data_IF_095564268483
#
_entry.id   IF_095564268483
#
_cell.length_a   1.000
_cell.length_b   1.000
_cell.length_c   1.000
_cell.angle_alpha   90.00
_cell.angle_beta   90.00
_cell.angle_gamma   90.00
#
_symmetry.space_group_name_H-M   'P 1'
#
loop_
_entity.id
_entity.type
_entity.pdbx_description
1 polymer ?
#
# COMPACT_ATOMS: atom_id res chain seq x y z
N UNK A 1 -6.56 57.52 7.60
CA UNK A 1 -7.26 56.47 7.02
C UNK A 1 -5.77 55.98 6.77
N UNK A 2 -4.89 55.34 7.36
CA UNK A 2 -3.23 54.92 6.98
C UNK A 2 -3.60 53.39 5.89
N UNK A 3 -2.80 53.91 4.91
CA UNK A 3 -2.88 52.91 4.27
C UNK A 3 -2.02 51.80 4.60
N UNK A 4 -2.21 51.42 5.49
CA UNK A 4 -1.12 50.22 5.87
C UNK A 4 -0.50 49.07 4.18
N UNK A 5 0.76 49.72 4.04
CA UNK A 5 1.47 49.05 2.60
C UNK A 5 1.20 47.74 3.05
N UNK A 6 1.29 46.95 2.19
CA UNK A 6 0.74 45.31 2.61
C UNK A 6 1.97 45.16 1.86
N UNK A 7 2.89 45.05 2.56
CA UNK A 7 4.49 44.03 1.98
C UNK A 7 3.94 42.78 1.81
N UNK A 8 3.67 42.29 0.32
CA UNK A 8 3.69 41.14 -0.44
C UNK A 8 4.67 40.00 0.29
N UNK A 9 6.47 40.80 0.30
CA UNK A 9 6.91 39.39 0.95
C UNK A 9 6.89 38.93 2.38
N UNK A 10 6.23 39.93 3.16
CA UNK A 10 6.33 39.71 4.55
C UNK A 10 4.88 38.58 4.43
N UNK A 11 3.92 38.83 3.62
CA UNK A 11 2.89 37.76 3.63
C UNK A 11 3.50 36.55 3.19
N UNK A 12 4.43 36.22 2.71
CA UNK A 12 4.97 35.43 1.66
C UNK A 12 5.75 34.17 2.44
N UNK A 13 6.66 34.76 3.45
CA UNK A 13 7.38 34.01 4.58
C UNK A 13 6.80 33.70 5.24
N UNK A 14 5.67 34.74 5.99
CA UNK A 14 4.36 33.97 6.78
C UNK A 14 3.75 32.55 6.53
N UNK A 15 3.15 32.24 5.24
CA UNK A 15 3.32 31.58 4.82
C UNK A 15 3.56 30.36 4.63
N UNK A 16 4.82 30.41 4.21
CA UNK A 16 6.29 29.43 4.00
C UNK A 16 6.16 29.07 5.50
N UNK A 17 6.05 29.47 6.64
CA UNK A 17 7.02 29.14 8.24
C UNK A 17 5.70 28.03 8.38
N UNK A 18 3.84 29.19 8.17
CA UNK A 18 3.45 27.80 8.56
C UNK A 18 3.21 26.64 7.87
N UNK A 19 3.31 26.97 6.93
CA UNK A 19 3.42 25.38 5.99
C UNK A 19 4.77 24.61 6.21
N UNK A 20 5.54 25.45 6.99
CA UNK A 20 7.22 24.22 7.81
C UNK A 20 6.83 24.23 8.88
N UNK A 21 5.89 24.85 9.72
CA UNK A 21 5.07 24.30 11.16
C UNK A 21 4.20 23.06 10.34
N UNK A 22 3.55 23.29 9.95
CA UNK A 22 2.45 22.54 9.31
C UNK A 22 2.85 21.05 9.05
N UNK A 23 3.94 20.81 8.30
CA UNK A 23 4.70 19.81 7.60
C UNK A 23 5.61 19.19 8.54
N UNK A 24 5.50 19.55 10.11
CA UNK A 24 6.23 19.06 10.69
C UNK A 24 4.67 18.14 11.43
N UNK A 25 3.85 18.62 12.10
CA UNK A 25 2.60 18.03 12.27
C UNK A 25 2.13 16.90 11.81
N UNK A 26 1.61 16.19 12.57
CA UNK A 26 1.10 14.50 12.16
C UNK A 26 -0.31 15.48 11.34
N UNK A 27 -0.22 14.85 10.23
CA UNK A 27 -1.46 14.81 9.01
C UNK A 27 -2.78 14.37 9.48
N UNK A 28 -3.40 15.49 10.03
CA UNK A 28 -5.09 15.10 10.74
C UNK A 28 -5.75 16.49 10.15
N UNK A 29 -7.00 16.03 10.00
CA UNK A 29 -8.39 16.74 9.86
C UNK A 29 -8.28 18.40 10.98
N UNK A 30 -7.95 17.96 12.16
CA UNK A 30 -8.32 18.56 13.21
C UNK A 30 -9.53 19.26 12.98
N UNK A 31 -10.61 18.20 13.42
CA UNK A 31 -12.48 18.67 13.40
C UNK A 31 -12.34 19.68 14.11
N UNK A 32 -13.28 20.43 13.91
CA UNK A 32 -14.08 21.27 14.90
C UNK A 32 -15.14 20.72 15.32
N UNK A 33 -15.55 20.04 16.03
CA UNK A 33 -16.66 19.19 16.51
C UNK A 33 -17.87 20.25 16.67
N UNK A 34 -18.03 21.37 17.12
CA UNK A 34 -18.84 21.82 17.41
C UNK A 34 -19.23 22.80 16.02
N UNK A 35 -18.70 22.99 14.68
CA UNK A 35 -18.95 23.71 13.64
C UNK A 35 -19.17 22.16 12.79
N UNK A 36 -18.68 20.98 12.66
CA UNK A 36 -18.86 20.42 12.42
C UNK A 36 -20.71 19.64 12.72
N UNK A 37 -20.59 19.65 13.97
CA UNK A 37 -22.28 19.22 13.89
C UNK A 37 -23.22 20.45 13.33
N UNK A 38 -22.97 21.55 13.56
CA UNK A 38 -23.99 22.67 12.77
C UNK A 38 -23.89 22.66 11.43
N UNK A 39 -22.70 22.70 10.76
CA UNK A 39 -22.85 22.23 9.24
C UNK A 39 -23.19 20.96 8.25
N UNK A 40 -22.88 19.69 9.38
CA UNK A 40 -23.39 18.36 9.32
C UNK A 40 -25.37 18.75 8.85
N UNK A 41 -25.77 19.36 9.51
CA UNK A 41 -27.30 20.06 9.55
C UNK A 41 -27.86 19.89 8.01
N UNK A 42 -26.93 21.08 7.25
CA UNK A 42 -26.82 21.67 6.19
C UNK A 42 -26.21 21.10 4.56
N UNK A 43 -25.91 19.42 5.53
CA UNK A 43 -25.77 18.56 4.29
C UNK A 43 -26.91 17.71 3.67
N UNK A 44 -27.92 17.65 4.29
CA UNK A 44 -28.82 17.04 3.72
C UNK A 44 -29.76 18.32 2.94
N UNK A 45 -29.87 19.28 2.66
CA UNK A 45 -30.62 20.16 1.89
C UNK A 45 -29.43 20.33 0.38
N UNK A 46 -28.55 19.90 0.37
CA UNK A 46 -27.81 19.42 -1.16
C UNK A 46 -28.91 18.66 -2.29
N UNK A 47 -29.22 19.40 -3.31
CA UNK A 47 -29.50 18.73 -4.45
C UNK A 47 -29.22 17.46 -5.00
N UNK A 48 -29.89 16.46 -5.77
CA UNK A 48 -29.64 14.90 -6.20
C UNK A 48 -28.12 15.43 -6.84
N UNK A 49 -28.32 16.20 -7.88
CA UNK A 49 -26.96 16.35 -8.50
C UNK A 49 -25.94 17.36 -8.23
N UNK A 50 -24.67 16.71 -7.60
CA UNK A 50 -23.50 17.64 -7.43
C UNK A 50 -22.55 17.97 -8.64
N UNK A 51 -21.57 19.01 -7.97
CA UNK A 51 -20.19 19.25 -9.25
C UNK A 51 -18.94 19.68 -8.64
N UNK A 52 -18.52 18.74 -8.84
CA UNK A 52 -16.85 19.20 -8.63
C UNK A 52 -16.40 20.68 -9.70
N UNK A 53 -16.52 21.53 -9.01
CA UNK A 53 -15.95 23.00 -9.41
C UNK A 53 -14.47 23.53 -9.24
N UNK A 54 -14.30 24.42 -9.53
CA UNK A 54 -13.34 25.48 -9.33
C UNK A 54 -13.36 26.86 -9.97
N UNK A 55 -12.91 27.71 -9.32
CA UNK A 55 -12.45 29.26 -9.55
C UNK A 55 -11.63 29.66 -9.50
N UNK A 56 -10.40 29.89 -10.26
CA UNK A 56 -9.29 30.35 -10.47
C UNK A 56 -9.29 31.93 -10.10
N UNK A 57 -8.19 31.82 -9.10
CA UNK A 57 -7.85 33.01 -8.48
C UNK A 57 -6.32 33.19 -8.80
N UNK A 58 -5.66 34.70 -8.55
CA UNK A 58 -4.51 35.41 -8.06
C UNK A 58 -4.26 35.69 -7.20
N UNK A 59 -2.92 34.98 -6.40
CA UNK A 59 -2.98 35.23 -5.08
C UNK A 59 -1.07 35.88 -5.10
N UNK A 60 -0.98 36.93 -4.72
CA UNK A 60 0.37 37.39 -5.01
C UNK A 60 1.20 36.69 -6.36
N UNK A 61 1.03 37.00 -7.05
CA UNK A 61 1.26 36.09 -8.44
C UNK A 61 1.26 34.88 -8.89
N UNK A 62 0.38 34.33 -7.84
CA UNK A 62 0.53 32.89 -7.84
C UNK A 62 -0.75 32.58 -8.49
N UNK A 63 -1.09 31.62 -9.38
CA UNK A 63 -2.51 31.18 -9.64
C UNK A 63 -2.47 30.06 -9.45
N UNK A 64 -3.89 29.79 -8.35
CA UNK A 64 -4.29 28.53 -8.19
C UNK A 64 -5.84 28.63 -8.01
N UNK A 65 -6.22 26.98 -8.56
CA UNK A 65 -7.66 26.76 -8.59
C UNK A 65 -8.16 26.34 -7.06
N UNK A 66 -9.41 27.44 -6.91
CA UNK A 66 -9.95 26.79 -5.86
C UNK A 66 -10.97 25.96 -6.03
N UNK A 67 -10.93 24.87 -5.47
CA UNK A 67 -11.71 23.54 -5.46
C UNK A 67 -12.92 23.69 -4.63
N UNK A 68 -14.04 23.48 -4.82
CA UNK A 68 -15.17 23.15 -4.40
C UNK A 68 -16.15 22.04 -4.71
N UNK A 69 -17.14 22.15 -4.01
CA UNK A 69 -18.24 21.22 -4.58
C UNK A 69 -19.62 21.45 -4.46
N UNK A 70 -20.84 21.52 -4.84
CA UNK A 70 -21.79 22.72 -5.31
C UNK A 70 -22.77 21.80 -5.92
N UNK A 71 -24.32 21.92 -5.53
CA UNK A 71 -25.47 21.64 -6.39
C UNK A 71 -25.92 22.90 -7.20
N UNK A 72 -25.08 24.11 -7.38
CA UNK A 72 -26.18 25.64 -7.46
C UNK A 72 -26.34 26.14 -6.25
N UNK A 73 -27.06 25.89 -5.25
CA UNK A 73 -27.57 26.82 -4.10
C UNK A 73 -26.40 26.30 -3.69
N UNK A 74 -26.18 25.36 -2.69
CA UNK A 74 -25.25 24.67 -1.48
C UNK A 74 -24.07 24.82 -2.14
N UNK A 75 -23.25 24.79 -1.80
CA UNK A 75 -22.03 24.79 -1.72
C UNK A 75 -20.55 24.35 -0.27
N UNK A 76 -19.86 23.44 -0.34
CA UNK A 76 -19.11 23.05 0.48
C UNK A 76 -17.81 22.96 0.09
N UNK A 77 -17.09 23.56 0.85
CA UNK A 77 -15.91 24.60 0.04
C UNK A 77 -14.42 24.18 1.49
N UNK A 78 -13.06 23.98 1.56
CA UNK A 78 -12.29 24.50 2.39
C UNK A 78 -11.70 25.96 1.87
N UNK A 79 -12.38 26.68 2.66
CA UNK A 79 -11.72 28.61 2.53
C UNK A 79 -11.95 29.12 4.31
N UNK A 80 -11.26 30.68 3.90
CA UNK A 80 -11.39 31.39 5.33
C UNK A 80 -10.51 32.74 4.67
N UNK A 81 -11.53 33.70 5.63
CA UNK A 81 -10.73 35.45 5.38
C UNK A 81 -9.26 35.03 5.40
N UNK A 82 -8.78 34.32 6.41
CA UNK A 82 -6.95 34.72 6.70
C UNK A 82 -6.48 32.05 6.27
N UNK A 83 -5.56 32.74 5.91
CA UNK A 83 -5.06 30.90 5.33
C UNK A 83 -5.28 30.16 6.63
N UNK A 84 -4.74 30.58 8.05
CA UNK A 84 -4.42 29.78 8.79
C UNK A 84 -5.56 29.83 9.81
N UNK A 85 -7.39 30.43 9.27
CA UNK A 85 -8.41 30.03 9.71
C UNK A 85 -9.36 29.72 8.65
N UNK A 86 -8.66 28.82 7.45
CA UNK A 86 -9.67 28.20 6.50
C UNK A 86 -10.00 27.07 7.33
N UNK A 87 -11.45 26.44 6.74
CA UNK A 87 -12.13 25.33 7.44
C UNK A 87 -13.14 25.05 6.11
N UNK A 88 -13.59 23.25 6.44
CA UNK A 88 -14.68 23.35 6.06
C UNK A 88 -16.21 23.58 5.87
N UNK A 89 -16.73 23.85 5.41
CA UNK A 89 -18.00 25.16 5.37
C UNK A 89 -18.89 24.67 4.53
N UNK A 90 -20.34 24.74 5.12
CA UNK A 90 -21.32 24.22 4.03
C UNK A 90 -21.78 26.07 4.08
N UNK A 91 -22.05 26.41 2.76
CA UNK A 91 -23.03 27.41 2.73
C UNK A 91 -23.88 27.65 1.62
N UNK A 92 -25.16 28.17 1.97
CA UNK A 92 -25.94 28.66 0.64
C UNK A 92 -25.61 29.43 -0.58
N UNK A 93 -24.56 29.89 -0.75
CA UNK A 93 -23.62 30.97 -1.62
C UNK A 93 -23.12 29.94 -2.35
N UNK A 94 -22.68 30.27 -3.42
CA UNK A 94 -22.26 29.51 -4.62
C UNK A 94 -21.17 30.63 -5.08
N UNK A 95 -19.84 30.51 -5.54
CA UNK A 95 -19.45 31.08 -6.16
C UNK A 95 -19.96 32.31 -7.52
N UNK A 96 -19.97 32.93 -8.23
CA UNK A 96 -20.40 33.40 -9.07
C UNK A 96 -18.99 33.36 -10.31
N UNK A 97 -19.23 32.79 -11.40
CA UNK A 97 -18.73 32.35 -12.36
C UNK A 97 -17.68 31.29 -11.68
N UNK A 98 -17.45 29.73 -12.21
CA UNK A 98 -16.74 28.43 -12.51
C UNK A 98 -16.63 27.81 -13.26
N UNK A 99 -15.76 27.35 -12.99
CA UNK A 99 -15.39 25.92 -13.95
C UNK A 99 -16.38 24.56 -13.54
N UNK A 100 -16.68 24.00 -13.95
CA UNK A 100 -17.20 22.55 -13.69
C UNK A 100 -16.32 21.28 -14.17
N UNK A 101 -15.63 21.11 -13.40
CA UNK A 101 -14.65 19.62 -13.46
C UNK A 101 -15.79 18.32 -13.89
N UNK A 102 -16.39 18.20 -12.86
CA UNK A 102 -17.25 16.72 -13.18
C UNK A 102 -18.32 16.86 -12.23
N UNK A 103 -19.52 16.49 -12.84
CA UNK A 103 -21.23 16.20 -12.39
C UNK A 103 -20.60 14.73 -11.61
N UNK A 104 -21.78 14.63 -10.89
CA UNK A 104 -21.98 13.34 -9.97
C UNK A 104 -23.20 13.58 -9.13
N UNK A 105 -23.35 12.13 -8.53
CA UNK A 105 -24.67 11.85 -7.96
C UNK A 105 -24.49 12.24 -6.36
N UNK A 106 -25.34 13.08 -5.69
CA UNK A 106 -25.50 13.00 -4.42
C UNK A 106 -25.92 12.02 -3.48
N UNK A 107 -24.91 10.53 -3.42
CA UNK A 107 -25.16 9.47 -3.12
C UNK A 107 -24.89 9.34 -1.60
N UNK A 108 -25.23 7.86 -0.72
CA UNK A 108 -24.97 7.87 0.62
C UNK A 108 -23.53 8.11 0.69
N UNK A 109 -22.56 7.55 0.18
CA UNK A 109 -20.82 7.82 0.14
C UNK A 109 -20.75 9.06 0.33
N UNK A 110 -20.94 9.58 -0.82
CA UNK A 110 -20.75 11.25 -0.75
C UNK A 110 -21.07 11.80 0.53
N UNK A 111 -22.18 12.18 0.52
CA UNK A 111 -22.79 12.97 1.81
C UNK A 111 -22.30 12.04 3.37
N UNK A 112 -21.72 10.79 3.11
CA UNK A 112 -20.80 10.22 4.35
C UNK A 112 -19.56 10.97 4.23
N UNK A 113 -19.17 11.26 3.12
CA UNK A 113 -17.64 11.77 2.77
C UNK A 113 -17.62 13.47 3.12
N UNK A 114 -18.92 14.19 2.73
CA UNK A 114 -19.33 15.38 3.33
C UNK A 114 -19.01 15.62 4.77
N UNK A 115 -19.68 14.96 5.12
CA UNK A 115 -19.69 14.55 6.91
C UNK A 115 -18.61 14.80 7.88
N UNK A 116 -17.59 13.54 7.16
CA UNK A 116 -16.28 13.58 7.95
C UNK A 116 -15.41 14.68 7.48
N UNK A 117 -15.37 15.52 6.65
CA UNK A 117 -14.57 16.58 6.50
C UNK A 117 -14.94 18.19 6.62
N UNK A 118 -16.97 17.81 6.74
CA UNK A 118 -17.33 18.76 7.62
C UNK A 118 -16.67 19.44 8.71
N UNK A 119 -16.63 20.82 8.83
CA UNK A 119 -15.08 21.33 9.62
C UNK A 119 -13.99 21.50 10.71
N UNK A 120 -13.45 20.29 9.21
CA UNK A 120 -12.40 20.14 9.44
C UNK A 120 -11.60 21.78 8.91
N UNK A 121 -9.92 22.25 10.08
CA UNK A 121 -9.02 22.90 10.26
C UNK A 121 -8.09 22.69 9.79
N UNK A 122 -7.16 24.17 9.97
CA UNK A 122 -5.32 23.82 9.95
C UNK A 122 -5.16 23.22 8.14
N UNK A 123 -5.15 24.60 7.80
CA UNK A 123 -4.89 24.84 6.74
C UNK A 123 -3.61 24.68 6.07
N UNK A 124 -2.99 24.09 4.68
CA UNK A 124 -1.66 23.60 4.36
C UNK A 124 -2.18 23.70 3.18
N UNK A 125 -1.43 25.14 2.13
CA UNK A 125 -1.49 25.48 0.78
C UNK A 125 -1.11 23.88 0.11
N UNK A 126 -0.25 23.10 0.61
CA UNK A 126 0.08 22.06 0.11
C UNK A 126 -0.14 20.43 0.75
N UNK A 127 0.00 20.71 2.02
CA UNK A 127 -0.73 19.49 2.13
C UNK A 127 -1.85 19.09 2.38
N UNK A 128 -2.64 20.30 2.30
CA UNK A 128 -4.20 20.05 3.11
C UNK A 128 -4.80 20.97 2.35
N UNK A 129 -5.19 20.82 1.15
CA UNK A 129 -6.18 22.40 0.35
C UNK A 129 -7.52 21.81 0.09
N UNK A 130 -8.34 23.38 -0.97
CA UNK A 130 -9.83 22.92 -1.41
C UNK A 130 -9.79 21.72 -2.20
N UNK A 131 -8.82 21.41 -2.93
CA UNK A 131 -8.26 20.74 -4.28
C UNK A 131 -8.96 18.69 -3.11
N UNK A 132 -8.03 18.69 -2.21
CA UNK A 132 -7.92 17.41 -1.69
C UNK A 132 -9.16 17.70 -1.00
N UNK A 133 -10.31 17.99 -0.25
CA UNK A 133 -11.56 18.46 0.29
C UNK A 133 -12.30 17.93 -0.85
N UNK A 134 -12.46 18.47 -1.94
CA UNK A 134 -13.25 18.91 -2.59
C UNK A 134 -12.89 17.28 -3.76
N UNK A 135 -12.51 17.18 -4.17
CA UNK A 135 -11.99 15.59 -4.65
C UNK A 135 -12.33 14.47 -3.67
N UNK A 136 -12.03 14.62 -2.27
CA UNK A 136 -12.35 12.97 -1.41
C UNK A 136 -14.08 13.58 -1.51
N UNK A 137 -14.28 14.30 -1.54
CA UNK A 137 -16.04 14.40 -1.70
C UNK A 137 -16.31 13.77 -2.61
N UNK A 138 -16.13 14.13 -3.92
CA UNK A 138 -16.27 13.64 -5.16
C UNK A 138 -15.75 12.36 -5.90
N UNK A 139 -14.78 11.72 -5.15
CA UNK A 139 -13.87 10.82 -5.58
C UNK A 139 -13.54 9.92 -4.81
N UNK A 140 -13.92 10.39 -3.59
CA UNK A 140 -13.31 9.62 -2.53
C UNK A 140 -11.71 9.29 -2.58
N UNK A 141 -11.02 10.38 -3.60
CA UNK A 141 -9.70 10.18 -3.48
C UNK A 141 -9.20 11.43 -2.56
N UNK A 142 -8.00 11.53 -1.72
CA UNK A 142 -7.13 12.62 -1.02
C UNK A 142 -5.97 12.87 -1.99
N UNK A 143 -6.31 13.63 -2.87
CA UNK A 143 -5.28 13.91 -3.78
C UNK A 143 -5.42 15.41 -4.16
N UNK A 144 -4.41 16.25 -4.72
CA UNK A 144 -4.19 17.44 -5.26
C UNK A 144 -2.90 17.73 -6.50
N UNK A 145 -3.88 17.98 -7.81
CA UNK A 145 -2.80 17.76 -8.55
C UNK A 145 -1.78 19.11 -8.41
N UNK A 146 -2.99 20.50 -8.28
CA UNK A 146 -1.96 21.50 -7.41
C UNK A 146 -0.56 21.31 -7.10
N UNK A 147 -0.44 20.22 -5.89
CA UNK A 147 0.35 20.08 -4.85
C UNK A 147 1.14 18.73 -5.58
N UNK A 148 0.81 18.28 -6.26
CA UNK A 148 1.71 17.20 -7.59
C UNK A 148 2.83 17.39 -7.59
N UNK A 149 4.21 16.78 -8.19
CA UNK A 149 5.24 17.05 -8.92
C UNK A 149 4.57 17.87 -10.11
N UNK A 150 5.07 19.03 -10.38
CA UNK A 150 5.27 19.96 -11.45
C UNK A 150 4.09 20.32 -10.92
N UNK A 151 2.85 21.03 -10.06
CA UNK A 151 2.24 21.33 -10.10
C UNK A 151 2.51 22.70 -9.87
N UNK A 152 1.25 23.95 -10.09
CA UNK A 152 1.44 25.01 -9.68
C UNK A 152 2.15 25.42 -8.27
N UNK A 153 1.46 24.67 -7.53
CA UNK A 153 1.67 24.92 -5.80
C UNK A 153 3.40 24.23 -5.64
N UNK A 154 3.16 23.35 -6.63
CA UNK A 154 4.89 22.47 -5.87
C UNK A 154 5.70 23.64 -6.47
N UNK A 155 5.43 24.13 -7.82
CA UNK A 155 6.81 25.15 -8.35
C UNK A 155 7.45 26.48 -7.45
N UNK A 156 6.07 27.01 -6.63
CA UNK A 156 6.10 28.10 -6.14
C UNK A 156 6.67 27.85 -4.59
N UNK A 157 6.03 26.89 -3.98
CA UNK A 157 6.12 26.79 -2.31
C UNK A 157 7.10 25.57 -2.04
N UNK A 158 6.76 24.49 -2.94
CA UNK A 158 7.00 23.02 -2.15
C UNK A 158 8.79 22.70 -2.91
N UNK A 159 8.97 23.05 -4.01
CA UNK A 159 10.75 23.11 -4.11
C UNK A 159 11.36 23.83 -3.14
N UNK A 160 10.92 24.91 -2.22
CA UNK A 160 11.78 25.32 -1.15
C UNK A 160 11.56 24.71 0.35
N UNK A 161 10.38 23.44 0.54
CA UNK A 161 10.32 22.79 1.59
C UNK A 161 10.71 21.52 1.68
N UNK A 162 11.77 21.09 0.63
CA UNK A 162 12.40 19.86 0.50
C UNK A 162 12.94 19.54 1.24
N UNK A 163 12.81 17.96 1.08
CA UNK A 163 13.03 17.28 2.27
C UNK A 163 12.33 16.17 2.70
N UNK A 164 12.28 15.55 4.22
CA UNK A 164 11.18 14.97 4.66
C UNK A 164 9.39 15.18 4.45
N UNK A 165 9.26 16.63 4.22
CA UNK A 165 8.20 16.56 3.77
C UNK A 165 7.38 16.78 3.06
N UNK A 166 8.22 15.85 1.45
CA UNK A 166 7.50 15.61 0.60
C UNK A 166 6.61 14.24 0.37
N UNK A 167 6.98 13.21 1.52
CA UNK A 167 6.67 12.21 1.31
C UNK A 167 5.18 12.66 2.33
N UNK A 168 4.51 13.88 2.77
CA UNK A 168 3.33 13.77 3.05
C UNK A 168 2.46 14.52 2.20
N UNK A 169 3.15 14.62 0.74
CA UNK A 169 1.92 15.14 -0.06
C UNK A 169 0.72 13.90 -0.14
N UNK A 170 -0.32 14.54 -0.35
CA UNK A 170 -1.21 13.66 -1.24
C UNK A 170 -1.52 12.50 0.03
N UNK A 171 -1.38 12.56 0.95
CA UNK A 171 -1.02 11.39 2.13
C UNK A 171 -2.64 11.86 3.03
N UNK A 172 -3.15 10.74 2.92
CA UNK A 172 -4.40 10.61 3.70
C UNK A 172 -4.26 11.31 5.41
N UNK A 173 -4.99 12.27 6.01
CA UNK A 173 -5.30 12.32 7.08
C UNK A 173 -6.11 11.22 8.13
N UNK A 174 -5.20 10.78 9.04
CA UNK A 174 -5.46 9.83 9.93
C UNK A 174 -7.06 9.45 10.08
N UNK A 175 -7.29 10.95 10.32
CA UNK A 175 -9.08 10.53 10.04
C UNK A 175 -9.94 9.97 9.32
N UNK A 176 -9.51 9.84 8.21
CA UNK A 176 -9.90 9.75 6.69
C UNK A 176 -9.21 8.13 6.45
N UNK A 177 -8.50 7.97 7.08
CA UNK A 177 -7.68 6.47 6.55
C UNK A 177 -8.86 5.70 6.92
N UNK A 178 -8.82 4.64 6.00
CA UNK A 178 -10.61 3.63 5.88
C UNK A 178 -9.70 2.81 7.25
N UNK A 179 -10.52 2.83 8.34
CA UNK A 179 -10.69 1.72 8.89
C UNK A 179 -10.29 0.00 8.08
N UNK A 180 -10.10 -0.87 8.03
CA UNK A 180 -9.45 -1.84 7.73
C UNK A 180 -11.02 -2.48 7.65
N UNK A 181 -11.77 -3.19 7.03
CA UNK A 181 -13.20 -3.87 6.34
C UNK A 181 -13.16 -5.21 6.62
N UNK A 182 -14.12 -5.52 6.91
CA UNK A 182 -14.59 -7.28 7.54
C UNK A 182 -13.22 -8.07 6.91
N UNK A 183 -13.21 -9.04 7.52
CA UNK A 183 -12.69 -10.40 7.49
C UNK A 183 -12.90 -10.71 5.85
N UNK A 184 -11.28 -10.73 5.65
CA UNK A 184 -11.53 -11.25 3.95
C UNK A 184 -12.58 -12.52 3.46
N UNK A 185 -11.81 -13.44 4.66
CA UNK A 185 -12.37 -14.61 4.57
C UNK A 185 -13.05 -15.20 5.96
N UNK A 186 -14.06 -15.68 5.96
CA UNK A 186 -14.96 -16.30 6.68
C UNK A 186 -13.72 -17.27 7.61
N UNK A 187 -13.62 -17.20 8.73
CA UNK A 187 -13.16 -18.17 9.57
C UNK A 187 -11.58 -18.60 8.84
N UNK A 188 -10.65 -17.69 8.09
CA UNK A 188 -9.54 -17.44 8.52
C UNK A 188 -8.88 -16.42 9.21
N UNK A 189 -8.22 -16.63 10.24
CA UNK A 189 -7.89 -15.61 10.69
C UNK A 189 -6.33 -14.91 9.91
N UNK A 190 -6.30 -13.56 10.17
CA UNK A 190 -4.72 -12.95 9.84
C UNK A 190 -4.19 -13.70 10.12
N UNK A 191 -2.36 -13.76 9.99
CA UNK A 191 -1.20 -14.34 10.14
C UNK A 191 -0.60 -12.66 11.00
N UNK A 192 -1.02 -11.64 10.49
CA UNK A 192 -0.92 -10.62 11.34
C UNK A 192 -2.04 -9.60 11.71
N UNK A 193 -1.97 -9.41 13.08
CA UNK A 193 -3.28 -9.02 13.35
C UNK A 193 -2.43 -7.41 13.54
N UNK A 194 -3.18 -6.30 12.59
CA UNK A 194 -3.19 -5.10 11.69
C UNK A 194 -3.43 -4.22 13.21
N UNK A 195 -2.45 -3.34 13.34
CA UNK A 195 -2.31 -2.39 14.51
C UNK A 195 -2.72 -0.95 13.58
N UNK A 196 -3.34 -0.29 14.14
CA UNK A 196 -3.58 0.78 13.34
C UNK A 196 -2.48 1.80 14.04
N UNK A 197 -2.07 2.53 13.20
CA UNK A 197 -0.36 3.24 13.85
C UNK A 197 0.02 4.10 12.84
N UNK A 198 0.83 5.54 13.02
CA UNK A 198 0.99 6.41 11.86
C UNK A 198 1.57 5.18 10.53
N UNK A 199 1.45 6.00 8.75
CA UNK A 199 2.33 5.29 8.03
C UNK A 199 3.36 5.64 7.88
N UNK A 200 4.47 5.80 8.72
CA UNK A 200 5.96 6.23 8.11
C UNK A 200 7.20 5.00 8.81
N UNK A 201 7.15 4.53 7.41
CA UNK A 201 8.65 3.63 7.62
C UNK A 201 9.35 3.78 9.06
N UNK A 202 9.04 2.88 9.72
CA UNK A 202 9.77 3.22 11.58
C UNK A 202 11.19 2.53 10.92
N UNK A 203 12.66 3.00 11.19
CA UNK A 203 13.43 2.49 11.61
C UNK A 203 14.25 1.50 12.64
N UNK A 204 12.68 1.49 13.64
CA UNK A 204 12.88 0.68 14.66
C UNK A 204 13.07 -0.87 14.72
N UNK A 205 14.87 -1.19 14.72
CA UNK A 205 15.56 -2.53 14.74
C UNK A 205 15.18 -3.74 14.94
N UNK A 206 13.92 -3.60 15.88
CA UNK A 206 13.08 -4.16 16.76
C UNK A 206 11.40 -4.69 15.89
N UNK A 207 11.53 -3.91 14.66
CA UNK A 207 10.41 -4.24 13.60
C UNK A 207 11.04 -5.48 12.75
N UNK A 208 10.09 -6.15 12.65
CA UNK A 208 10.02 -7.21 11.29
C UNK A 208 9.65 -7.05 10.03
N UNK A 209 10.54 -6.50 9.20
CA UNK A 209 10.07 -5.41 8.07
C UNK A 209 10.43 -6.58 6.70
N UNK A 210 9.38 -6.60 6.22
CA UNK A 210 8.55 -7.14 4.80
C UNK A 210 8.15 -6.12 3.84
N UNK A 211 9.25 -6.20 3.04
CA UNK A 211 8.97 -5.54 1.38
C UNK A 211 8.35 -6.20 0.52
N UNK A 212 7.12 -5.84 0.19
CA UNK A 212 6.12 -6.53 -0.80
C UNK A 212 6.54 -5.83 -2.18
N UNK A 213 6.69 -6.52 -2.83
CA UNK A 213 6.86 -5.93 -4.52
C UNK A 213 5.94 -6.81 -5.50
N UNK A 214 5.38 -6.23 -6.11
CA UNK A 214 5.12 -7.22 -8.12
C UNK A 214 5.13 -6.41 -8.85
N UNK A 215 4.65 -7.30 -9.91
CA UNK A 215 4.06 -6.67 -10.84
C UNK A 215 3.06 -6.12 -11.01
N UNK A 216 2.45 -4.61 -11.91
CA UNK A 216 1.22 -4.21 -11.79
C UNK A 216 0.15 -5.15 -11.87
N UNK A 217 0.46 -5.88 -12.39
CA UNK A 217 -1.10 -7.03 -12.43
C UNK A 217 -0.85 -8.19 -11.41
N UNK A 218 0.14 -8.32 -10.27
CA UNK A 218 0.38 -9.50 -9.62
C UNK A 218 -0.29 -9.25 -8.17
N UNK A 219 -1.34 -8.35 -8.15
CA UNK A 219 -2.58 -8.37 -6.88
C UNK A 219 -1.55 -8.52 -5.29
N UNK A 220 -0.54 -7.94 -5.16
CA UNK A 220 0.21 -7.44 -4.21
C UNK A 220 -0.16 -7.05 -2.85
N UNK A 221 -1.24 -6.33 -3.13
CA UNK A 221 -2.45 -5.20 -2.45
C UNK A 221 -3.36 -6.65 -1.76
N UNK A 222 -3.51 -7.59 -2.83
CA UNK A 222 -4.63 -8.80 -2.35
C UNK A 222 -3.83 -10.07 -1.22
N UNK A 223 -2.08 -9.95 -1.79
CA UNK A 223 -1.49 -10.95 -0.47
C UNK A 223 -1.27 -9.99 0.49
N UNK A 224 -1.37 -9.09 0.34
CA UNK A 224 -0.92 -8.38 2.14
C UNK A 224 -2.34 -8.22 2.89
N UNK A 225 -3.40 -7.79 2.15
CA UNK A 225 -4.62 -8.33 2.72
C UNK A 225 -5.09 -9.47 3.18
N UNK A 226 -4.38 -10.79 2.53
CA UNK A 226 -4.57 -12.09 3.11
C UNK A 226 -3.67 -12.41 4.28
N UNK A 227 -2.44 -11.63 4.55
CA UNK A 227 -1.26 -11.31 4.81
C UNK A 227 -1.92 -11.21 6.34
N UNK A 228 -2.80 -10.27 6.66
CA UNK A 228 -3.95 -9.84 7.51
C UNK A 228 -5.20 -10.22 8.03
N UNK A 229 -5.62 -10.94 6.89
CA UNK A 229 -6.89 -11.26 7.07
C UNK A 229 -8.30 -10.90 6.84
N UNK A 230 -8.00 -9.41 6.82
CA UNK A 230 -8.67 -8.34 6.43
C UNK A 230 -8.00 -7.68 5.26
N UNK A 231 -9.11 -6.45 4.90
CA UNK A 231 -8.73 -4.98 3.85
C UNK A 231 -7.85 -4.08 4.52
N UNK A 232 -6.55 -4.25 4.36
CA UNK A 232 -5.53 -3.51 4.77
C UNK A 232 -5.07 -2.58 3.48
N UNK A 233 -4.68 -3.44 2.67
CA UNK A 233 -3.95 -2.61 1.22
C UNK A 233 -5.08 -1.47 1.14
N UNK A 234 -5.08 -0.72 0.44
CA UNK A 234 -5.29 0.70 -0.82
C UNK A 234 -5.11 0.34 -2.09
N UNK A 235 -5.40 -0.53 -2.53
CA UNK A 235 -5.60 -0.54 -4.05
C UNK A 235 -6.85 0.55 -5.07
N UNK A 236 -5.66 1.75 -5.09
CA UNK A 236 -6.28 2.53 -5.69
C UNK A 236 -6.25 2.16 -7.71
N UNK A 237 -7.07 1.83 -7.69
CA UNK A 237 -7.25 1.39 -9.44
C UNK A 237 -6.95 2.47 -10.64
N UNK A 238 -6.01 3.49 -10.34
CA UNK A 238 -5.58 4.60 -10.88
C UNK A 238 -4.80 3.91 -11.72
N UNK A 239 -4.19 3.61 -13.13
CA UNK A 239 -3.57 3.49 -13.73
C UNK A 239 -2.70 4.64 -13.82
N UNK A 240 -0.98 4.64 -14.31
CA UNK A 240 -0.33 5.40 -13.50
C UNK A 240 -0.13 6.37 -12.27
N UNK A 241 -0.53 5.30 -11.21
CA UNK A 241 0.25 5.85 -9.83
C UNK A 241 1.97 5.88 -10.00
N UNK A 242 2.09 7.35 -9.89
CA UNK A 242 3.20 7.68 -9.32
C UNK A 242 4.11 6.22 -8.48
N UNK A 243 5.73 6.63 -8.05
CA UNK A 243 5.88 5.21 -7.12
C UNK A 243 5.49 5.64 -6.31
N UNK A 244 4.45 4.96 -5.10
CA UNK A 244 3.65 5.04 -3.86
C UNK A 244 4.61 3.78 -2.99
N UNK A 245 4.84 4.41 -1.59
CA UNK A 245 5.22 3.12 -0.49
C UNK A 245 4.24 3.57 0.35
N UNK A 246 3.12 2.60 0.99
CA UNK A 246 2.41 2.17 1.57
C UNK A 246 3.36 1.64 2.84
N UNK A 247 3.05 1.47 3.81
CA UNK A 247 3.51 0.75 5.33
C UNK A 247 1.96 0.47 6.35
N UNK A 248 2.03 -0.65 6.20
CA UNK A 248 0.85 -1.60 6.86
C UNK A 248 1.86 -1.89 8.41
N UNK A 249 1.61 -1.70 9.44
CA UNK A 249 1.99 -2.16 10.81
C UNK A 249 0.97 -3.39 11.18
N UNK A 250 1.92 -4.56 11.72
CA UNK A 250 1.00 -5.84 12.54
C UNK A 250 1.67 -6.03 13.43
N UNK A 251 1.11 -6.88 14.53
CA UNK A 251 1.94 -8.32 14.75
C UNK A 251 1.98 -9.33 14.62
N UNK A 252 2.75 -10.33 14.66
CA UNK A 252 2.25 -11.78 14.24
C UNK A 252 3.39 -12.31 15.06
N UNK A 253 3.70 -13.71 14.86
CA UNK A 253 4.27 -14.51 15.69
C UNK A 253 5.93 -14.99 14.51
N UNK A 254 6.84 -14.48 14.73
CA UNK A 254 8.09 -14.38 14.02
C UNK A 254 8.72 -14.88 14.63
N UNK A 255 9.48 -16.37 13.91
CA UNK A 255 10.70 -17.31 15.04
C UNK A 255 9.68 -17.50 16.44
N UNK A 256 8.58 -17.97 15.95
CA UNK A 256 7.93 -18.07 17.88
C UNK A 256 7.90 -17.57 18.42
N UNK A 257 8.33 -16.50 18.56
CA UNK A 257 8.16 -14.74 19.00
C UNK A 257 7.03 -13.84 18.76
N UNK A 258 6.05 -12.77 19.52
CA UNK A 258 5.81 -12.36 19.15
C UNK A 258 6.47 -10.96 18.31
N UNK A 259 6.01 -10.56 17.53
CA UNK A 259 7.00 -9.31 17.12
C UNK A 259 6.25 -8.08 16.26
N UNK A 260 6.72 -7.25 16.35
CA UNK A 260 5.35 -5.92 15.77
C UNK A 260 6.34 -6.38 14.08
N UNK A 261 5.81 -6.57 13.25
CA UNK A 261 5.93 -6.38 11.81
C UNK A 261 5.43 -5.43 10.90
N UNK A 262 6.44 -4.90 9.87
CA UNK A 262 6.13 -3.90 9.06
C UNK A 262 5.95 -4.29 7.89
N UNK A 263 5.11 -3.91 7.39
CA UNK A 263 4.41 -4.25 5.55
C UNK A 263 4.85 -3.50 4.86
N UNK A 264 5.77 -3.00 3.93
CA UNK A 264 6.28 -1.74 3.03
C UNK A 264 5.45 -2.45 1.36
N UNK A 265 4.55 -2.15 1.11
CA UNK A 265 3.61 -1.93 -0.03
C UNK A 265 4.52 -1.25 -1.30
N UNK A 266 4.71 -1.75 -2.45
CA UNK A 266 5.41 -1.05 -3.42
C UNK A 266 4.63 -0.68 -3.95
N UNK A 267 3.60 0.50 -4.04
CA UNK A 267 2.52 0.77 -5.51
C UNK A 267 3.17 1.09 -6.54
N UNK A 268 2.76 0.41 -7.73
CA UNK A 268 3.21 1.37 -8.87
C UNK A 268 4.03 0.45 -10.05
N UNK A 269 4.37 0.98 -11.00
CA UNK A 269 5.03 -0.75 -11.97
C UNK A 269 6.65 -0.69 -11.55
N UNK A 270 7.58 -1.31 -12.09
CA UNK A 270 8.56 -1.79 -11.61
C UNK A 270 9.51 -0.35 -12.40
N UNK A 271 9.08 -0.13 -13.79
CA UNK A 271 9.54 0.47 -14.69
C UNK A 271 9.43 2.24 -14.17
N UNK A 272 8.22 2.43 -13.46
CA UNK A 272 7.96 4.26 -12.64
C UNK A 272 9.02 3.77 -11.38
N UNK A 273 9.37 2.34 -10.91
CA UNK A 273 10.31 2.41 -9.61
C UNK A 273 12.05 2.71 -9.85
N UNK A 274 12.01 2.21 -11.61
CA UNK A 274 13.42 2.77 -12.26
C UNK A 274 13.72 4.05 -12.67
N UNK A 275 12.74 4.84 -13.41
CA UNK A 275 12.73 5.57 -13.67
C UNK A 275 13.23 6.89 -12.06
N UNK A 276 12.89 6.52 -11.23
CA UNK A 276 12.64 7.14 -9.96
C UNK A 276 13.79 6.04 -9.11
N UNK A 277 14.66 5.81 -9.73
CA UNK A 277 15.74 4.90 -9.12
C UNK A 277 16.45 5.91 -7.90
N UNK A 278 16.57 6.93 -8.58
CA UNK A 278 17.38 8.25 -8.03
C UNK A 278 16.75 8.44 -6.46
N UNK A 279 15.33 8.83 -6.41
CA UNK A 279 14.56 8.60 -5.27
C UNK A 279 14.62 7.49 -4.41
N UNK A 280 14.77 6.31 -4.80
CA UNK A 280 14.65 5.04 -4.37
C UNK A 280 16.01 4.67 -3.36
N UNK A 281 17.23 5.65 -4.29
CA UNK A 281 18.50 5.28 -3.88
C UNK A 281 18.70 6.25 -2.13
N UNK A 282 18.04 7.90 -2.81
CA UNK A 282 18.48 8.79 -1.52
C UNK A 282 17.41 8.65 -1.04
N UNK A 283 16.39 8.27 -0.82
CA UNK A 283 15.47 7.91 0.07
C UNK A 283 14.35 6.93 0.95
N UNK A 284 14.93 5.25 0.24
CA UNK A 284 14.29 4.83 0.21
C UNK A 284 15.45 3.70 0.82
N UNK A 285 16.42 3.65 0.40
CA UNK A 285 16.89 2.56 0.39
C UNK A 285 17.86 2.37 2.03
N UNK A 286 17.84 3.56 3.21
CA UNK A 286 18.13 3.23 4.54
C UNK A 286 16.74 2.57 4.57
N UNK A 287 15.75 2.64 4.30
CA UNK A 287 14.82 1.54 5.02
C UNK A 287 14.55 -0.15 4.26
N UNK A 288 15.05 0.34 2.86
CA UNK A 288 14.62 -0.78 2.03
C UNK A 288 16.38 -2.02 2.50
N UNK A 289 17.28 -1.46 2.84
CA UNK A 289 18.34 -2.19 3.35
C UNK A 289 18.04 -2.83 4.13
N UNK A 290 17.29 -2.38 5.53
CA UNK A 290 16.97 -3.59 6.44
C UNK A 290 15.46 -4.54 6.45
N UNK A 291 15.17 -4.56 5.60
CA UNK A 291 14.23 -5.66 4.62
C UNK A 291 14.84 -6.91 5.38
N UNK A 292 14.11 -7.38 6.42
CA UNK A 292 14.74 -8.73 7.05
C UNK A 292 13.79 -9.87 5.25
N UNK A 293 12.23 -9.76 5.12
CA UNK A 293 12.10 -10.52 3.62
C UNK A 293 11.42 -9.72 2.92
N UNK A 294 11.45 -10.29 1.34
CA UNK A 294 11.15 -9.80 0.45
C UNK A 294 10.29 -10.60 -0.33
N UNK A 295 8.68 -10.20 -0.18
CA UNK A 295 7.70 -10.88 -0.72
C UNK A 295 7.53 -10.58 -2.39
N UNK A 296 7.38 -11.62 -3.43
CA UNK A 296 7.64 -10.95 -4.91
C UNK A 296 6.87 -11.92 -5.38
N UNK A 297 5.35 -10.80 -5.34
CA UNK A 297 4.06 -11.54 -6.22
C UNK A 297 4.22 -11.26 -7.61
N UNK A 298 4.10 -12.16 -8.58
CA UNK A 298 4.13 -12.47 -9.68
C UNK A 298 2.82 -13.01 -10.33
N UNK A 299 2.69 -12.70 -11.47
CA UNK A 299 1.26 -13.39 -12.41
C UNK A 299 2.21 -14.31 -13.56
N UNK A 300 1.28 -14.94 -14.28
CA UNK A 300 1.25 -15.95 -15.15
C UNK A 300 2.28 -15.71 -16.34
N UNK A 301 3.13 -14.05 -16.16
CA UNK A 301 3.43 -13.67 -17.33
C UNK A 301 5.27 -13.75 -17.07
N UNK A 302 6.22 -13.57 -18.22
CA UNK A 302 7.70 -13.56 -17.48
C UNK A 302 8.01 -12.06 -16.73
N UNK A 303 8.96 -12.18 -15.88
CA UNK A 303 9.32 -10.67 -15.68
C UNK A 303 10.03 -9.76 -16.33
N UNK A 304 9.32 -8.55 -16.19
CA UNK A 304 10.10 -7.30 -17.11
C UNK A 304 11.42 -7.01 -16.79
N UNK A 305 11.90 -6.68 -17.74
CA UNK A 305 13.95 -6.28 -17.41
C UNK A 305 13.43 -5.41 -16.06
N UNK A 306 12.51 -4.15 -15.69
CA UNK A 306 12.20 -3.75 -15.00
C UNK A 306 12.07 -4.29 -13.63
N UNK A 307 11.34 -5.13 -13.41
CA UNK A 307 10.96 -6.08 -12.20
C UNK A 307 12.80 -6.56 -12.42
N UNK A 308 13.46 -7.21 -13.10
CA UNK A 308 14.40 -8.02 -12.70
C UNK A 308 15.46 -6.91 -12.30
N UNK A 309 15.36 -5.63 -12.60
CA UNK A 309 16.70 -5.11 -12.18
C UNK A 309 16.36 -4.41 -10.86
N UNK A 310 14.95 -4.11 -10.38
CA UNK A 310 14.66 -4.00 -9.19
C UNK A 310 14.98 -5.04 -8.34
N UNK A 311 14.54 -6.04 -8.47
CA UNK A 311 15.04 -7.39 -7.69
C UNK A 311 16.73 -7.28 -7.40
N UNK A 312 17.30 -7.70 -8.48
CA UNK A 312 18.77 -7.00 -8.26
C UNK A 312 18.85 -6.18 -7.39
N UNK A 313 18.69 -5.11 -7.58
CA UNK A 313 19.07 -3.82 -6.75
C UNK A 313 18.54 -3.84 -5.30
N UNK A 314 17.64 -4.70 -5.15
CA UNK A 314 17.36 -5.68 -3.37
C UNK A 314 18.09 -6.58 -3.36
N UNK A 315 19.12 -6.92 -3.53
CA UNK A 315 20.44 -7.62 -3.27
C UNK A 315 19.86 -9.11 -3.49
N UNK A 316 18.74 -9.20 -4.57
CA UNK A 316 18.52 -10.88 -4.63
C UNK A 316 19.72 -12.28 -4.68
N UNK A 317 20.65 -11.70 -5.49
CA UNK A 317 21.85 -12.57 -6.32
C UNK A 317 22.77 -12.58 -4.47
N UNK A 318 22.79 -11.95 -3.52
CA UNK A 318 23.43 -11.90 -2.23
C UNK A 318 22.70 -12.12 -1.26
N UNK A 319 21.03 -12.37 -1.26
CA UNK A 319 20.68 -13.03 0.07
C UNK A 319 19.19 -13.62 -0.57
N UNK A 320 18.93 -14.47 -1.24
CA UNK A 320 18.48 -15.32 -2.44
C UNK A 320 17.00 -15.47 -1.36
N UNK A 321 17.38 -16.20 0.00
CA UNK A 321 17.11 -16.59 0.68
C UNK A 321 16.00 -15.67 1.44
N UNK A 322 16.05 -14.29 1.67
CA UNK A 322 15.27 -13.55 1.96
C UNK A 322 14.23 -13.06 1.14
N UNK A 323 14.04 -13.21 -0.37
CA UNK A 323 13.11 -13.38 -1.35
C UNK A 323 12.10 -14.70 -1.43
N UNK A 324 10.62 -14.29 -1.48
CA UNK A 324 9.36 -15.00 -1.19
C UNK A 324 8.77 -15.18 -2.30
N UNK A 325 8.44 -15.41 -3.22
CA UNK A 325 8.11 -15.84 -4.37
C UNK A 325 6.62 -16.47 -4.44
N UNK A 326 5.31 -15.59 -4.73
CA UNK A 326 4.17 -15.98 -4.70
C UNK A 326 3.32 -15.85 -6.12
N UNK A 327 2.98 -16.65 -6.58
CA UNK A 327 2.32 -17.15 -8.17
C UNK A 327 0.47 -16.42 -7.58
N UNK A 328 0.38 -15.04 -8.03
CA UNK A 328 -1.13 -15.22 -8.08
C UNK A 328 -1.62 -15.56 -9.28
N UNK A 329 -2.99 -15.66 -9.25
CA UNK A 329 -3.63 -15.75 -10.27
C UNK A 329 -3.58 -17.49 -11.07
N UNK A 330 -3.23 -18.19 -9.80
CA UNK A 330 -3.28 -19.88 -10.64
C UNK A 330 -4.23 -20.53 -11.11
N UNK A 331 -5.84 -19.74 -10.98
CA UNK A 331 -6.92 -20.47 -11.00
C UNK A 331 -7.11 -20.86 -12.34
N UNK A 332 -6.29 -20.46 -12.96
CA UNK A 332 -6.42 -21.05 -15.05
C UNK A 332 -5.10 -21.74 -15.49
N UNK A 333 -4.38 -21.82 -13.84
CA UNK A 333 -2.36 -22.30 -14.31
C UNK A 333 -2.47 -23.97 -13.98
N UNK A 334 -2.20 -24.31 -15.06
CA UNK A 334 -1.77 -25.99 -14.90
C UNK A 334 -0.40 -25.70 -14.17
N UNK A 335 -0.17 -27.64 -13.57
CA UNK A 335 1.11 -27.23 -13.32
C UNK A 335 2.64 -27.57 -13.84
N UNK A 336 2.12 -27.69 -15.14
CA UNK A 336 3.50 -27.56 -16.19
C UNK A 336 3.58 -26.50 -16.43
N UNK A 337 2.32 -25.34 -16.78
CA UNK A 337 2.92 -23.96 -16.60
C UNK A 337 3.47 -23.21 -15.39
N UNK A 338 2.88 -23.62 -14.57
CA UNK A 338 3.84 -23.34 -13.25
C UNK A 338 5.46 -23.35 -13.04
N UNK A 339 5.47 -24.73 -13.31
CA UNK A 339 6.82 -25.38 -13.68
C UNK A 339 8.26 -24.52 -14.66
N UNK A 340 7.27 -24.36 -15.19
CA UNK A 340 7.87 -23.57 -16.81
C UNK A 340 8.39 -22.10 -16.19
N UNK A 341 7.40 -21.52 -15.96
CA UNK A 341 7.89 -20.00 -15.08
C UNK A 341 8.36 -19.70 -14.24
N UNK A 342 8.84 -21.19 -13.50
CA UNK A 342 9.89 -20.99 -12.39
C UNK A 342 11.13 -21.42 -12.82
N UNK A 343 11.00 -22.20 -13.51
CA UNK A 343 12.17 -21.97 -14.89
C UNK A 343 12.71 -21.39 -15.41
N UNK A 344 12.46 -20.22 -16.29
CA UNK A 344 12.15 -19.06 -16.79
C UNK A 344 12.53 -17.82 -15.65
N UNK A 345 12.06 -17.85 -14.36
CA UNK A 345 12.07 -17.08 -13.36
C UNK A 345 13.52 -17.32 -13.00
N UNK A 346 13.94 -18.49 -12.94
CA UNK A 346 15.48 -18.61 -12.34
C UNK A 346 16.76 -18.32 -13.20
N UNK A 347 16.23 -18.30 -14.64
CA UNK A 347 17.17 -18.27 -15.67
C UNK A 347 17.00 -16.65 -15.82
N UNK A 348 15.98 -15.61 -15.61
CA UNK A 348 15.99 -14.55 -15.77
C UNK A 348 16.70 -13.75 -14.67
N UNK A 349 16.77 -14.41 -13.42
CA UNK A 349 17.13 -13.80 -12.06
C UNK A 349 18.94 -14.12 -11.99
N UNK A 350 19.03 -15.07 -13.52
CA UNK A 350 20.87 -15.97 -13.00
C UNK A 350 20.83 -16.98 -12.01
N UNK A 351 19.95 -17.38 -11.59
CA UNK A 351 19.87 -18.33 -10.38
C UNK A 351 19.80 -19.37 -10.71
N UNK A 352 21.08 -20.49 -10.59
CA UNK A 352 21.57 -21.37 -10.87
C UNK A 352 20.20 -22.45 -10.40
N UNK A 353 19.93 -23.33 -11.67
CA UNK A 353 18.82 -24.11 -11.88
C UNK A 353 18.56 -25.48 -10.73
N UNK A 354 19.90 -25.76 -10.63
CA UNK A 354 20.37 -26.96 -9.78
C UNK A 354 20.08 -26.98 -8.14
N UNK A 355 19.76 -26.16 -7.90
CA UNK A 355 18.16 -25.66 -6.51
C UNK A 355 17.20 -26.76 -6.63
N UNK A 356 17.05 -27.62 -5.56
CA UNK A 356 16.17 -28.10 -5.27
C UNK A 356 14.50 -27.23 -5.45
N UNK A 357 13.49 -27.79 -6.64
CA UNK A 357 12.55 -26.74 -7.00
C UNK A 357 11.55 -27.77 -6.15
N UNK A 358 11.09 -27.06 -4.55
CA UNK A 358 10.16 -27.92 -4.10
C UNK A 358 8.73 -26.98 -4.67
N UNK A 359 7.78 -27.60 -5.01
CA UNK A 359 6.32 -27.11 -5.55
C UNK A 359 5.61 -27.69 -3.88
N UNK A 360 5.40 -26.55 -3.27
CA UNK A 360 4.81 -27.38 -2.36
C UNK A 360 3.50 -27.76 -2.37
N UNK A 361 2.96 -28.92 -1.11
CA UNK A 361 2.10 -29.95 -1.51
C UNK A 361 0.62 -29.11 -1.05
N UNK A 362 -0.67 -29.24 -1.50
CA UNK A 362 -1.66 -28.46 -1.17
C UNK A 362 -1.80 -28.44 0.60
N UNK A 363 -1.06 -29.26 1.51
CA UNK A 363 -1.10 -28.92 2.81
C UNK A 363 0.02 -28.16 2.76
N UNK A 364 1.04 -27.62 2.45
CA UNK A 364 2.12 -26.40 2.16
C UNK A 364 1.61 -25.46 2.40
N UNK A 365 0.56 -25.15 1.08
CA UNK A 365 -0.29 -23.61 0.47
C UNK A 365 -0.89 -23.97 1.95
N UNK A 366 -1.69 -24.53 2.39
CA UNK A 366 -2.71 -24.67 4.00
C UNK A 366 -1.70 -24.49 5.02
N UNK A 367 -0.20 -24.89 4.77
CA UNK A 367 0.40 -24.36 5.92
C UNK A 367 1.65 -23.07 5.54
N UNK A 368 1.48 -22.24 4.44
CA UNK A 368 1.37 -21.04 4.20
C UNK A 368 0.55 -20.25 4.90
N UNK A 369 -0.69 -20.22 4.24
CA UNK A 369 -1.86 -20.00 5.58
C UNK A 369 -2.04 -20.11 6.83
N UNK A 370 -0.94 -20.51 7.49
CA UNK A 370 -0.59 -21.25 8.64
C UNK A 370 0.99 -20.88 9.01
N UNK A 371 1.27 -20.03 8.08
CA UNK A 371 2.95 -19.44 7.74
C UNK A 371 3.95 -19.97 8.89
N UNK A 372 4.24 -21.06 8.44
CA UNK A 372 5.47 -21.96 9.17
C UNK A 372 7.13 -21.15 8.76
N UNK A 373 6.95 -20.55 7.20
CA UNK A 373 7.84 -20.03 6.56
C UNK A 373 8.47 -19.06 7.11
N UNK A 374 7.77 -17.86 7.87
CA UNK A 374 7.90 -16.60 8.42
C UNK A 374 8.94 -17.24 10.00
N UNK A 375 8.71 -18.45 10.11
CA UNK A 375 9.05 -18.80 11.18
C UNK A 375 10.61 -19.63 11.31
N UNK A 376 11.60 -19.33 10.35
CA UNK A 376 12.80 -19.57 10.34
C UNK A 376 13.69 -18.17 10.54
N UNK A 377 14.34 -18.44 11.93
CA UNK A 377 15.22 -17.04 12.21
C UNK A 377 17.30 -17.77 11.37
N UNK A 378 17.17 -17.52 10.61
CA UNK A 378 18.98 -16.92 10.14
C UNK A 378 19.25 -16.25 9.90
N UNK A 379 20.34 -14.95 10.45
CA UNK A 379 20.68 -13.59 9.96
C UNK A 379 22.40 -14.49 9.50
N UNK A 380 22.20 -14.41 8.68
CA UNK A 380 23.82 -14.19 8.16
C UNK A 380 24.57 -12.76 8.40
N UNK A 381 25.43 -12.51 9.18
CA UNK A 381 26.26 -11.30 9.28
C UNK A 381 26.77 -10.68 7.60
N UNK A 382 26.57 -9.06 7.48
CA UNK A 382 26.75 -7.99 6.70
C UNK A 382 28.84 -8.25 7.27
N UNK A 383 28.90 -8.10 6.18
CA UNK A 383 30.04 -7.52 5.68
C UNK A 383 29.94 -6.67 4.44
N UNK A 384 30.18 -5.54 4.22
CA UNK A 384 29.81 -4.94 2.67
C UNK A 384 30.83 -4.23 2.52
N UNK A 385 31.57 -4.79 1.63
CA UNK A 385 32.58 -4.00 0.88
C UNK A 385 32.49 -3.68 -0.42
N UNK A 386 31.99 -2.38 -0.78
CA UNK A 386 31.54 -2.31 -2.25
C UNK A 386 33.08 -1.73 -3.17
N UNK A 387 33.41 -3.13 -3.97
CA UNK A 387 34.09 -2.94 -4.91
C UNK A 387 33.37 -3.37 -6.77
N UNK A 388 33.81 -2.63 -7.95
CA UNK A 388 33.00 -2.50 -8.91
C UNK A 388 33.26 -3.77 -10.01
N UNK A 389 33.44 -4.80 -9.51
CA UNK A 389 33.38 -5.86 -9.82
C UNK A 389 33.02 -7.00 -9.06
N UNK A 390 31.39 -7.41 -9.60
CA UNK A 390 30.17 -8.48 -8.95
C UNK A 390 31.33 -9.83 -9.07
N UNK A 391 31.18 -10.18 -7.61
CA UNK A 391 31.85 -11.37 -7.26
C UNK A 391 30.56 -12.79 -8.09
N UNK A 392 31.63 -13.54 -8.56
CA UNK A 392 30.59 -15.19 -8.76
C UNK A 392 29.84 -15.48 -7.73
N UNK A 393 28.64 -16.21 -8.05
CA UNK A 393 27.81 -16.60 -6.78
C UNK A 393 28.28 -17.85 -6.23
N UNK A 394 28.62 -17.68 -5.02
CA UNK A 394 28.99 -19.08 -4.21
C UNK A 394 27.89 -19.58 -3.74
N UNK A 395 27.83 -20.87 -3.90
CA UNK A 395 27.08 -22.21 -3.60
C UNK A 395 25.59 -21.96 -3.59
N UNK A 396 24.96 -23.30 -3.63
CA UNK A 396 23.96 -23.78 -4.46
C UNK A 396 22.72 -22.88 -2.91
N UNK A 397 21.81 -21.75 -3.67
CA UNK A 397 21.13 -20.99 -2.44
C UNK A 397 19.32 -21.18 -3.41
N UNK A 398 18.60 -22.05 -2.57
CA UNK A 398 17.33 -22.15 -2.85
C UNK A 398 16.29 -21.07 -2.84
N UNK A 399 15.51 -21.34 -3.67
CA UNK A 399 14.34 -20.55 -4.19
C UNK A 399 13.15 -20.93 -4.33
N UNK A 400 12.12 -20.63 -3.26
CA UNK A 400 10.89 -20.92 -3.06
C UNK A 400 9.85 -20.09 -3.53
N UNK A 401 9.39 -20.81 -4.39
CA UNK A 401 7.96 -20.40 -5.18
C UNK A 401 6.72 -21.32 -4.13
N UNK A 402 5.92 -20.41 -3.93
CA UNK A 402 4.57 -20.88 -3.21
C UNK A 402 3.04 -20.70 -4.73
N UNK A 403 2.77 -21.85 -4.86
CA UNK A 403 1.27 -21.47 -5.75
C UNK A 403 0.37 -22.48 -4.97
N UNK A 404 -0.21 -21.43 -4.81
CA UNK A 404 -2.22 -21.67 -4.16
C UNK A 404 -2.93 -22.56 -4.99
N UNK A 405 -3.55 -23.69 -4.41
CA UNK A 405 -4.15 -24.57 -5.33
C UNK A 405 -5.42 -24.37 -5.88
N UNK A 406 -6.46 -24.64 -6.78
CA UNK A 406 -7.20 -24.34 -7.14
C UNK A 406 -9.04 -25.21 -6.16
N UNK A 407 -8.59 -25.14 -5.26
CA UNK A 407 -9.56 -25.98 -4.51
C UNK A 407 -10.24 -26.16 -3.33
N UNK A 408 -10.09 -24.92 -2.56
CA UNK A 408 -10.70 -24.66 -1.08
C UNK A 408 -11.97 -24.08 -1.20
N UNK A 409 -12.68 -25.19 -0.92
CA UNK A 409 -13.95 -25.21 -0.65
C UNK A 409 -14.33 -24.98 0.68
N UNK A 410 -14.69 -23.81 1.42
CA UNK A 410 -14.72 -23.60 3.14
C UNK A 410 -15.82 -25.32 3.58
N UNK A 411 -16.72 -25.91 2.99
CA UNK A 411 -17.22 -26.63 3.49
C UNK A 411 -16.80 -28.14 3.62
N UNK A 412 -15.18 -28.41 2.86
CA UNK A 412 -14.89 -29.31 3.16
C UNK A 412 -13.59 -29.41 4.62
N UNK A 413 -13.27 -28.38 4.28
CA UNK A 413 -12.81 -27.81 5.72
C UNK A 413 -13.24 -28.07 6.88
N UNK A 414 -14.65 -28.10 6.95
CA UNK A 414 -15.83 -28.44 8.61
C UNK A 414 -15.58 -29.79 8.74
N UNK A 415 -15.94 -30.78 7.97
CA UNK A 415 -15.89 -31.81 8.15
C UNK A 415 -14.67 -32.84 8.71
N UNK A 416 -13.72 -32.34 8.31
CA UNK A 416 -12.59 -32.80 9.04
C UNK A 416 -11.81 -32.71 10.13
N UNK A 417 -13.33 -31.96 10.91
CA UNK A 417 -12.42 -31.48 12.17
C UNK A 417 -13.53 -32.12 13.29
N UNK A 418 -14.24 -32.84 13.08
CA UNK A 418 -14.90 -33.49 13.96
C UNK A 418 -14.60 -34.95 14.52
N UNK A 419 -14.30 -35.16 13.88
CA UNK A 419 -13.62 -36.96 14.18
C UNK A 419 -12.63 -37.23 15.14
N UNK A 420 -12.76 -36.57 16.13
CA UNK A 420 -10.81 -37.08 16.95
C UNK A 420 -11.90 -37.24 18.79
N UNK A 421 -12.25 -38.50 18.11
CA UNK A 421 -12.36 -38.90 20.32
C UNK A 421 -11.41 -39.60 20.56
N UNK A 422 -10.92 -39.22 21.63
CA UNK A 422 -9.79 -39.95 22.87
C UNK A 422 -9.23 -41.56 22.44
N UNK A 423 -8.09 -41.54 22.23
CA UNK A 423 -7.26 -41.81 23.94
C UNK A 423 -5.95 -42.32 23.35
N UNK A 424 -4.99 -42.91 24.90
CA UNK A 424 -3.47 -41.83 25.13
C UNK A 424 -2.33 -42.18 24.52
N UNK A 425 -1.39 -41.90 24.89
CA UNK A 425 0.22 -42.43 25.19
C UNK A 425 0.31 -43.56 25.46
N UNK A 426 1.62 -43.77 24.93
CA UNK A 426 2.33 -44.75 25.36
C UNK A 426 3.48 -45.21 23.95
N UNK A 427 4.77 -44.95 24.81
CA UNK A 427 6.23 -44.52 23.74
C UNK A 427 6.76 -45.84 23.47
N UNK A 428 7.49 -46.08 22.35
CA UNK A 428 8.94 -46.56 22.09
C UNK A 428 9.78 -45.52 20.88
N UNK A 429 11.00 -45.55 21.58
CA UNK A 429 11.62 -45.84 20.08
C UNK A 429 11.96 -46.77 19.42
N UNK A 430 12.13 -46.52 17.57
CA UNK A 430 13.28 -47.39 16.99
C UNK A 430 12.75 -46.90 15.60
N UNK A 431 14.25 -46.23 14.85
CA UNK A 431 14.82 -46.51 13.77
C UNK A 431 14.15 -47.69 13.14
N UNK A 432 13.36 -47.69 11.88
CA UNK A 432 13.63 -48.22 10.10
C UNK A 432 13.54 -47.18 9.30
N UNK A 433 14.70 -47.10 8.02
CA UNK A 433 14.16 -47.05 6.93
C UNK A 433 13.07 -47.65 6.21
N UNK A 434 12.15 -47.30 5.50
CA UNK A 434 11.16 -47.31 4.37
C UNK A 434 11.85 -46.61 3.46
N UNK A 435 12.11 -47.78 3.03
CA UNK A 435 12.32 -47.98 0.68
C UNK A 435 11.13 -48.24 0.11
N UNK A 436 10.20 -47.81 -0.30
CA UNK A 436 9.07 -47.87 -1.08
C UNK A 436 9.76 -48.58 -2.44
N UNK A 437 9.35 -49.70 -2.68
CA UNK A 437 9.08 -50.76 -3.70
C UNK A 437 7.95 -50.12 -4.48
N UNK A 438 8.27 -49.39 -5.78
CA UNK A 438 6.41 -49.73 -6.58
C UNK A 438 6.50 -50.63 -7.33
N UNK A 439 5.57 -51.36 -6.88
CA UNK A 439 4.71 -52.71 -7.73
C UNK A 439 4.06 -52.18 -8.76
N UNK A 440 4.22 -52.50 -10.16
CA UNK A 440 3.65 -51.92 -11.48
C UNK A 440 3.01 -53.57 -11.79
N UNK A 441 1.14 -53.47 -11.46
CA UNK A 441 0.64 -54.31 -11.92
C UNK A 441 -0.68 -53.20 -12.51
N UNK A 442 0.01 -53.48 -14.14
CA UNK A 442 -1.11 -52.96 -15.35
C UNK A 442 -2.23 -53.99 -14.86
N UNK A 443 -3.64 -53.33 -15.42
CA UNK A 443 -4.62 -53.75 -15.47
C UNK A 443 -5.18 -53.23 -17.14
N UNK A 444 -5.25 -53.92 -17.98
CA UNK A 444 -5.85 -53.46 -19.26
C UNK A 444 -6.88 -53.65 -19.30
N UNK A 445 -7.71 -52.44 -19.43
CA UNK A 445 -8.85 -52.64 -20.24
C UNK A 445 -9.18 -53.20 -21.84
N UNK A 446 -9.84 -54.17 -22.18
CA UNK A 446 -10.02 -54.71 -23.24
C UNK A 446 -11.44 -54.05 -23.89
N UNK A 447 -11.53 -53.17 -24.50
CA UNK A 447 -13.26 -53.34 -25.64
C UNK A 447 -13.33 -54.05 -26.34
N UNK A 448 -13.74 -55.04 -26.17
CA UNK A 448 -14.98 -55.68 -27.25
C UNK A 448 -15.52 -56.36 -26.58
#
# INVERSE_FOLDING_TARGET
MDTLLFNPFSYYWRVLREEQSACAKVHSLCIDAERQQREALNIAKFDKTLMLAYKRFSLFGMIYDHYFVTDGKWTIEFRGDEVAEAVVHVRSQHPEYYEVAQTFSNAEDVRHRMELVCGARAFSFCLRNCEHVARFIAEGKWFSAQSAVEGTMWSRCLAQLAGQHQLKLNKWPWELEPLPSCCLVKGLDGFLSYRRQDCHASHDPNLFTVLAVGSDMAETSRLIDILFGKSVSRTDNAQNVPLKLQVTLGLGEIGGRKRSVQVIQMIGSAEACLENAAILKSHMLEDVLNVDRVLVAIDAVPLTDGMCMLLRLLGICQNALNFTFVLSKTADITRSVADRLLVELHVQLGVDSTSDISTPSVSTCQRFTRCEYLKQEERPSRVLAIKHSLPEPRSSERVHLIVPGPGVNADAFRNQLLDATFLPCDGHFLSRDWRLRVDTTASTCQTQ
#
